data_IF_191576260024
#
_entry.id   IF_191576260024
#
_cell.length_a   1.000
_cell.length_b   1.000
_cell.length_c   1.000
_cell.angle_alpha   90.00
_cell.angle_beta   90.00
_cell.angle_gamma   90.00
#
_symmetry.space_group_name_H-M   'P 1'
#
loop_
_entity.id
_entity.type
_entity.pdbx_description
1 polymer ?
#
# COMPACT_ATOMS: atom_id res chain seq x y z
N UNK A 1 -44.26 -0.77 -27.02
CA UNK A 1 -44.16 0.52 -26.26
C UNK A 1 -45.58 1.46 -25.43
N UNK A 2 -45.93 2.15 -26.24
CA UNK A 2 -47.16 2.88 -25.74
C UNK A 2 -48.05 1.78 -25.47
N UNK A 3 -48.75 0.73 -25.82
CA UNK A 3 -49.37 0.10 -25.44
C UNK A 3 -49.35 -0.99 -23.91
N UNK A 4 -48.20 -1.05 -23.78
CA UNK A 4 -47.72 -1.63 -22.63
C UNK A 4 -47.29 -1.01 -21.66
N UNK A 5 -47.55 0.64 -21.55
CA UNK A 5 -46.77 1.30 -20.92
C UNK A 5 -48.02 2.35 -20.50
N UNK A 6 -50.03 2.50 -21.10
CA UNK A 6 -50.96 2.83 -21.04
C UNK A 6 -50.33 4.46 -21.06
N UNK A 7 -49.38 5.06 -21.94
CA UNK A 7 -49.04 6.11 -22.06
C UNK A 7 -49.35 6.81 -23.30
N UNK A 8 -49.65 7.83 -24.17
CA UNK A 8 -49.73 8.21 -25.36
C UNK A 8 -48.50 8.35 -26.02
N UNK A 9 -49.04 7.42 -27.36
CA UNK A 9 -48.00 7.42 -28.77
C UNK A 9 -46.48 8.37 -28.29
N UNK A 10 -47.31 10.15 -28.43
CA UNK A 10 -46.46 10.81 -28.25
C UNK A 10 -45.54 11.17 -27.00
N UNK A 11 -46.13 11.00 -26.12
CA UNK A 11 -45.29 10.92 -24.49
C UNK A 11 -44.51 9.85 -24.45
N UNK A 12 -44.11 8.49 -25.10
CA UNK A 12 -43.62 7.92 -25.53
C UNK A 12 -42.34 8.52 -26.23
N UNK A 13 -42.85 9.23 -27.27
CA UNK A 13 -41.61 9.25 -28.52
C UNK A 13 -41.03 10.65 -27.35
N UNK A 14 -41.47 11.66 -26.63
CA UNK A 14 -40.56 12.40 -26.20
C UNK A 14 -39.82 11.78 -25.14
N UNK A 15 -40.06 11.41 -24.65
CA UNK A 15 -39.24 10.77 -23.56
C UNK A 15 -38.35 10.03 -24.10
N UNK A 16 -38.41 8.65 -25.08
CA UNK A 16 -37.30 8.46 -25.71
C UNK A 16 -36.25 9.50 -26.35
N UNK A 17 -37.45 10.89 -27.05
CA UNK A 17 -35.78 11.46 -27.34
C UNK A 17 -35.31 12.20 -26.47
N UNK A 18 -35.95 12.77 -25.02
CA UNK A 18 -35.07 13.14 -23.78
C UNK A 18 -33.89 12.22 -23.41
N UNK A 19 -34.51 10.44 -23.70
CA UNK A 19 -33.59 9.52 -23.63
C UNK A 19 -32.12 9.74 -24.55
N UNK A 20 -32.60 10.19 -25.69
CA UNK A 20 -31.23 9.99 -26.35
C UNK A 20 -30.59 11.47 -26.49
N UNK A 21 -30.76 12.27 -26.17
CA UNK A 21 -30.55 13.93 -25.75
C UNK A 21 -29.59 13.91 -24.82
N UNK A 22 -30.23 12.54 -23.88
CA UNK A 22 -28.90 13.06 -22.55
C UNK A 22 -27.97 11.84 -22.39
N UNK A 23 -27.46 11.23 -23.95
CA UNK A 23 -27.07 10.28 -24.18
C UNK A 23 -26.96 9.14 -23.29
N UNK A 24 -28.68 8.52 -22.81
CA UNK A 24 -28.75 7.06 -22.28
C UNK A 24 -29.03 6.11 -22.68
N UNK A 25 -29.75 6.30 -24.28
CA UNK A 25 -30.12 5.90 -25.32
C UNK A 25 -29.43 6.06 -26.44
N UNK A 26 -29.04 4.67 -27.25
CA UNK A 26 -28.31 5.15 -28.82
C UNK A 26 -29.95 3.72 -29.60
N UNK A 27 -29.99 4.56 -30.74
CA UNK A 27 -30.75 3.71 -31.84
C UNK A 27 -29.74 3.43 -32.66
N UNK A 28 -29.54 2.18 -32.76
CA UNK A 28 -28.72 1.32 -34.23
C UNK A 28 -30.12 0.63 -34.73
N UNK A 29 -29.47 1.00 -36.05
CA UNK A 29 -30.54 0.03 -37.18
C UNK A 29 -29.92 -1.36 -37.15
N UNK A 30 -30.70 -2.78 -37.18
CA UNK A 30 -29.75 -3.89 -37.18
C UNK A 30 -30.60 -4.06 -38.74
N UNK A 31 -29.37 -4.92 -39.19
CA UNK A 31 -30.16 -5.94 -39.84
C UNK A 31 -30.85 -7.21 -40.17
N UNK A 32 -31.96 -7.42 -39.85
CA UNK A 32 -32.46 -8.60 -39.19
C UNK A 32 -32.15 -10.22 -40.19
N UNK A 33 -32.33 -11.15 -39.75
CA UNK A 33 -32.27 -12.17 -40.71
C UNK A 33 -33.29 -12.98 -41.95
N UNK A 34 -33.82 -11.51 -42.10
CA UNK A 34 -34.55 -11.50 -43.39
C UNK A 34 -34.33 -10.15 -43.96
N UNK A 35 -32.71 -9.72 -43.57
CA UNK A 35 -32.32 -8.45 -44.59
C UNK A 35 -33.06 -7.06 -44.47
N UNK A 36 -34.25 -7.19 -43.44
CA UNK A 36 -34.77 -6.05 -42.84
C UNK A 36 -34.13 -4.99 -42.46
N UNK A 37 -34.14 -3.65 -41.95
CA UNK A 37 -33.02 -2.83 -41.63
C UNK A 37 -34.65 -2.65 -40.50
N UNK A 38 -33.99 -2.66 -38.98
CA UNK A 38 -35.14 -2.52 -37.77
C UNK A 38 -34.27 -1.58 -36.72
N UNK A 39 -34.72 -0.46 -36.60
CA UNK A 39 -33.54 0.48 -35.18
C UNK A 39 -34.32 -0.80 -33.71
N UNK A 40 -33.26 -0.80 -33.45
CA UNK A 40 -32.31 -1.57 -32.10
C UNK A 40 -32.68 -0.18 -30.91
N UNK A 41 -32.79 -0.05 -29.90
CA UNK A 41 -32.74 1.00 -28.41
C UNK A 41 -31.52 0.03 -28.01
N UNK A 42 -30.35 0.54 -27.62
CA UNK A 42 -29.16 0.39 -26.53
C UNK A 42 -28.95 0.82 -25.71
N UNK A 43 -28.98 0.32 -24.60
CA UNK A 43 -29.05 1.09 -23.15
C UNK A 43 -27.32 1.41 -23.03
N UNK A 44 -26.39 0.84 -23.81
CA UNK A 44 -24.70 0.93 -23.71
C UNK A 44 -24.32 2.11 -22.81
N UNK A 45 -24.93 3.06 -23.43
CA UNK A 45 -24.18 4.74 -23.06
C UNK A 45 -24.91 4.69 -21.52
N UNK A 46 -25.42 3.95 -21.22
CA UNK A 46 -26.39 4.21 -19.24
C UNK A 46 -25.32 3.20 -19.06
N UNK A 47 -24.97 2.11 -19.23
CA UNK A 47 -24.29 1.30 -18.93
C UNK A 47 -22.80 1.79 -18.67
N UNK A 48 -22.19 1.99 -19.54
CA UNK A 48 -20.79 2.93 -19.66
C UNK A 48 -20.95 4.51 -18.52
N UNK A 49 -21.71 5.16 -18.29
CA UNK A 49 -22.12 5.71 -17.37
C UNK A 49 -22.07 5.69 -15.42
N UNK A 50 -22.66 4.17 -15.79
CA UNK A 50 -23.15 3.45 -14.32
C UNK A 50 -21.46 3.01 -14.32
N UNK A 51 -21.22 2.29 -15.33
CA UNK A 51 -19.50 2.06 -14.74
C UNK A 51 -18.27 3.17 -14.57
N UNK A 52 -18.56 4.24 -15.16
CA UNK A 52 -17.52 5.33 -14.36
C UNK A 52 -18.34 5.97 -13.31
N UNK A 53 -19.02 6.24 -12.76
CA UNK A 53 -20.06 6.32 -11.60
C UNK A 53 -19.43 5.40 -10.56
N UNK A 54 -19.72 4.15 -10.61
CA UNK A 54 -18.61 3.16 -9.80
C UNK A 54 -17.34 3.40 -9.82
N UNK A 55 -16.18 3.31 -10.85
CA UNK A 55 -15.14 3.56 -11.04
C UNK A 55 -14.95 5.09 -9.97
N UNK A 56 -15.55 6.08 -9.76
CA UNK A 56 -15.22 7.33 -9.56
C UNK A 56 -15.22 7.10 -7.73
N UNK A 57 -16.72 6.21 -7.47
CA UNK A 57 -16.17 6.01 -5.87
C UNK A 57 -15.79 5.43 -5.67
N UNK A 58 -15.30 4.28 -6.27
CA UNK A 58 -14.21 3.65 -5.83
C UNK A 58 -12.52 4.27 -5.72
N UNK A 59 -12.64 5.51 -6.58
CA UNK A 59 -11.39 5.97 -6.46
C UNK A 59 -11.32 7.20 -5.05
N UNK A 60 -12.66 7.51 -5.36
CA UNK A 60 -13.09 8.34 -3.75
C UNK A 60 -12.68 7.73 -2.41
N UNK A 61 -13.03 6.71 -1.95
CA UNK A 61 -12.76 6.02 -0.93
C UNK A 61 -11.79 5.23 -1.05
N UNK A 62 -10.50 5.00 -2.16
CA UNK A 62 -9.38 4.95 -1.79
C UNK A 62 -8.38 5.76 -1.64
N UNK A 63 -9.01 7.14 -2.82
CA UNK A 63 -8.27 8.64 -1.90
C UNK A 63 -8.58 8.64 -0.59
N UNK A 64 -9.63 8.71 0.27
CA UNK A 64 -10.25 8.87 1.79
C UNK A 64 -9.57 8.04 2.76
N UNK A 65 -8.92 6.56 1.93
CA UNK A 65 -7.71 5.55 3.06
C UNK A 65 -6.61 5.83 2.64
N UNK A 66 -6.24 6.21 1.58
CA UNK A 66 -4.98 7.24 1.50
C UNK A 66 -4.45 8.09 2.49
N UNK A 67 -5.32 9.06 2.38
CA UNK A 67 -5.32 10.39 3.15
C UNK A 67 -5.39 10.25 5.12
N UNK A 68 -6.10 9.40 5.38
CA UNK A 68 -5.88 8.64 6.44
C UNK A 68 -4.73 7.88 7.41
N UNK A 69 -4.54 7.21 5.64
CA UNK A 69 -3.41 6.17 6.28
C UNK A 69 -1.94 7.73 6.40
N UNK A 70 -2.06 8.72 5.45
CA UNK A 70 -0.62 9.33 5.48
C UNK A 70 -0.64 9.88 6.92
N UNK A 71 -1.81 10.53 7.57
CA UNK A 71 -2.68 11.35 8.52
C UNK A 71 -1.56 10.25 9.82
N UNK A 72 -2.54 9.22 9.90
CA UNK A 72 -1.24 7.51 10.90
C UNK A 72 0.06 7.92 11.10
N UNK A 73 0.76 7.98 9.81
CA UNK A 73 2.20 7.96 9.89
C UNK A 73 2.46 9.45 10.39
N UNK A 74 2.31 10.88 10.17
CA UNK A 74 2.41 11.93 10.09
C UNK A 74 2.19 11.73 12.19
N UNK A 75 1.12 11.60 12.54
CA UNK A 75 0.56 11.34 13.57
C UNK A 75 1.46 10.90 14.68
N UNK A 76 2.08 9.49 14.05
CA UNK A 76 2.73 8.56 14.58
C UNK A 76 4.40 9.18 15.05
N UNK A 77 4.91 10.07 13.80
CA UNK A 77 6.01 10.49 13.86
C UNK A 77 5.89 11.68 14.54
N UNK A 78 4.84 12.29 14.90
CA UNK A 78 5.43 13.38 15.80
C UNK A 78 4.48 12.79 17.32
N UNK A 79 4.28 11.93 17.61
CA UNK A 79 4.05 11.30 19.24
C UNK A 79 5.65 10.61 19.66
N UNK A 80 6.23 9.72 18.63
CA UNK A 80 7.40 9.05 19.30
C UNK A 80 8.76 9.98 18.81
N UNK A 81 8.60 11.47 18.11
CA UNK A 81 9.61 12.15 18.22
C UNK A 81 9.32 13.77 19.13
N UNK A 82 8.04 13.71 20.11
CA UNK A 82 7.89 14.99 20.99
C UNK A 82 7.68 16.24 20.67
N UNK A 83 7.56 16.39 19.23
CA UNK A 83 7.39 17.57 18.22
C UNK A 83 6.27 17.46 17.13
N UNK A 84 6.13 19.19 16.60
CA UNK A 84 6.13 18.43 15.42
C UNK A 84 6.97 18.35 14.38
N UNK A 85 6.57 17.59 13.14
CA UNK A 85 7.08 17.63 12.04
C UNK A 85 7.13 19.19 11.09
N UNK A 86 8.82 19.30 10.82
CA UNK A 86 8.94 20.22 10.03
C UNK A 86 8.14 20.27 8.66
N UNK A 87 7.99 20.97 7.69
CA UNK A 87 7.47 20.95 5.91
C UNK A 87 8.90 20.13 5.17
N UNK A 88 10.04 19.83 5.56
CA UNK A 88 10.48 18.93 4.75
C UNK A 88 10.41 18.02 5.34
N UNK A 89 10.23 17.81 6.84
CA UNK A 89 10.71 15.76 6.80
C UNK A 89 8.80 15.53 7.01
N UNK A 90 7.96 16.20 6.60
CA UNK A 90 6.29 15.80 5.92
C UNK A 90 7.05 15.54 4.85
N UNK A 91 7.47 16.61 3.58
CA UNK A 91 8.08 15.87 2.40
C UNK A 91 8.78 14.57 2.30
N UNK A 92 9.97 14.31 3.10
CA UNK A 92 10.63 13.26 3.03
C UNK A 92 9.41 11.92 3.03
N UNK A 93 8.41 11.76 4.24
CA UNK A 93 7.88 11.03 4.31
C UNK A 93 6.83 10.72 3.45
N UNK A 94 6.25 11.60 2.70
CA UNK A 94 5.73 11.51 1.76
C UNK A 94 6.29 10.81 -0.26
N UNK A 95 7.28 11.18 -0.18
CA UNK A 95 8.47 10.72 -0.99
C UNK A 95 8.71 8.81 -1.17
N UNK A 96 8.40 8.32 0.62
CA UNK A 96 8.58 7.51 1.03
C UNK A 96 7.09 6.74 0.38
N UNK A 97 6.08 7.07 0.53
CA UNK A 97 4.56 6.84 0.05
C UNK A 97 4.38 6.86 -1.03
N UNK A 98 4.72 7.95 -2.00
CA UNK A 98 4.32 8.33 -3.31
C UNK A 98 5.51 7.67 -4.19
N UNK A 99 6.50 8.11 -4.16
CA UNK A 99 7.62 7.50 -5.06
C UNK A 99 8.09 5.85 -4.45
N UNK A 100 8.74 6.08 -3.44
CA UNK A 100 9.24 4.77 -3.21
C UNK A 100 8.09 3.63 -3.07
N UNK A 101 6.82 4.07 -2.71
CA UNK A 101 5.57 3.02 -2.63
C UNK A 101 5.62 2.31 -1.69
N UNK A 102 6.03 2.94 -0.77
CA UNK A 102 6.46 1.64 0.68
C UNK A 102 5.10 1.63 1.38
N UNK A 103 4.67 0.71 1.94
CA UNK A 103 2.74 0.40 2.59
C UNK A 103 4.00 1.42 3.87
N UNK A 104 2.34 1.88 4.44
CA UNK A 104 2.10 2.48 5.56
C UNK A 104 2.76 1.76 6.71
N UNK A 105 2.18 0.28 6.91
CA UNK A 105 2.54 -0.59 8.02
C UNK A 105 4.11 -0.52 7.97
N UNK A 106 5.10 -0.57 6.86
CA UNK A 106 6.24 -0.53 6.93
C UNK A 106 7.19 0.37 7.44
N UNK A 107 6.34 1.85 7.04
CA UNK A 107 7.02 3.05 7.52
C UNK A 107 6.91 2.79 9.24
N UNK A 108 5.99 2.77 9.71
CA UNK A 108 5.62 2.47 11.36
C UNK A 108 6.61 1.81 12.01
N UNK A 109 6.94 0.53 11.12
CA UNK A 109 7.64 -0.58 11.44
C UNK A 109 9.11 0.11 11.19
N UNK A 110 9.43 0.88 10.51
CA UNK A 110 10.94 1.34 10.89
C UNK A 110 11.15 2.55 11.74
N UNK A 111 9.95 3.17 11.67
CA UNK A 111 9.65 4.61 13.11
C UNK A 111 10.13 3.33 14.19
N UNK A 112 9.65 2.04 14.84
CA UNK A 112 9.33 1.62 15.81
C UNK A 112 10.95 1.42 15.93
N UNK A 113 11.36 0.42 15.37
CA UNK A 113 13.15 0.19 15.74
C UNK A 113 13.93 1.29 15.42
N UNK A 114 13.62 2.17 14.61
CA UNK A 114 14.40 3.24 15.31
C UNK A 114 14.27 3.83 16.57
N UNK A 115 13.12 4.46 16.91
CA UNK A 115 12.90 4.61 18.41
C UNK A 115 13.56 3.93 19.08
N UNK A 116 13.20 2.32 19.49
CA UNK A 116 14.37 1.29 19.86
C UNK A 116 15.58 1.07 20.28
N UNK A 117 16.26 2.26 19.13
CA UNK A 117 17.56 2.48 18.56
C UNK A 117 17.96 3.30 19.30
N UNK A 118 17.13 4.44 19.73
CA UNK A 118 17.26 5.53 20.14
C UNK A 118 17.74 6.59 19.34
N UNK A 119 17.09 6.26 18.08
CA UNK A 119 17.65 6.97 16.88
C UNK A 119 16.57 7.53 16.15
N UNK A 120 16.28 9.39 16.86
CA UNK A 120 15.27 9.50 16.51
C UNK A 120 15.56 10.27 14.85
N UNK A 121 15.79 9.96 13.98
CA UNK A 121 16.12 10.41 12.43
C UNK A 121 15.72 9.93 11.40
N UNK A 122 15.01 10.78 10.46
CA UNK A 122 14.17 10.33 9.11
C UNK A 122 15.70 9.91 8.56
N UNK A 123 16.79 10.33 8.23
CA UNK A 123 18.11 9.39 7.79
C UNK A 123 18.39 8.06 8.06
N UNK A 124 18.32 7.98 9.76
CA UNK A 124 18.03 6.70 10.44
C UNK A 124 17.29 5.34 9.91
N UNK A 125 15.78 6.46 9.84
CA UNK A 125 14.82 5.37 9.05
C UNK A 125 14.65 4.91 7.67
N UNK A 126 15.30 6.07 6.85
CA UNK A 126 15.70 5.99 5.26
C UNK A 126 16.43 4.82 5.19
N UNK A 127 17.69 4.46 6.25
CA UNK A 127 18.32 3.39 5.85
C UNK A 127 17.80 1.94 6.49
N UNK A 128 16.94 2.25 7.35
CA UNK A 128 16.53 1.31 7.90
C UNK A 128 15.21 0.42 6.57
N UNK A 129 14.51 0.99 5.79
CA UNK A 129 13.75 1.37 4.90
C UNK A 129 14.90 0.69 3.65
N UNK A 130 15.87 1.39 3.03
CA UNK A 130 16.42 0.82 2.02
C UNK A 130 17.22 -0.67 2.44
N UNK A 131 17.56 -1.16 3.69
CA UNK A 131 18.11 -1.98 4.40
C UNK A 131 16.91 -3.10 3.65
N UNK A 132 15.64 -2.87 4.33
CA UNK A 132 14.65 -3.79 4.08
C UNK A 132 14.57 -3.90 2.47
N UNK A 133 14.00 -2.78 1.86
CA UNK A 133 14.07 -2.83 0.53
C UNK A 133 15.36 -3.98 -0.37
N UNK A 134 16.94 -3.49 0.14
CA UNK A 134 17.91 -4.65 -0.38
C UNK A 134 17.49 -6.46 -0.10
N UNK A 135 16.62 -6.67 1.22
CA UNK A 135 16.56 -7.73 1.38
C UNK A 135 15.19 -8.45 0.99
N UNK A 136 14.28 -7.52 -0.07
CA UNK A 136 13.02 -8.11 -0.59
C UNK A 136 12.07 -7.85 0.09
N UNK A 137 12.11 -7.15 1.61
CA UNK A 137 10.60 -6.85 2.48
C UNK A 137 10.08 -6.30 2.26
N UNK A 138 8.85 -6.88 1.98
CA UNK A 138 7.63 -5.67 1.67
C UNK A 138 6.35 -6.09 2.16
N UNK A 139 6.33 -6.64 3.53
CA UNK A 139 5.37 -7.24 3.80
C UNK A 139 5.50 -6.80 5.44
N UNK A 140 4.33 -6.75 6.67
CA UNK A 140 5.21 -6.80 7.99
C UNK A 140 5.50 -8.20 8.50
N UNK A 141 4.82 -8.91 7.75
CA UNK A 141 5.23 -10.53 7.77
C UNK A 141 6.21 -10.67 7.92
N UNK A 142 7.10 -10.36 6.84
CA UNK A 142 8.70 -10.51 6.41
C UNK A 142 9.81 -9.72 7.27
N UNK A 143 9.21 -8.77 8.11
CA UNK A 143 9.77 -7.94 9.16
C UNK A 143 10.05 -8.58 10.03
N UNK A 144 8.83 -9.40 10.79
CA UNK A 144 8.37 -9.90 11.69
C UNK A 144 9.53 -11.15 11.61
N UNK A 145 9.24 -12.38 10.37
CA UNK A 145 10.75 -13.25 10.74
C UNK A 145 11.73 -12.93 10.41
N UNK A 146 12.16 -11.58 10.05
CA UNK A 146 13.26 -11.10 10.06
C UNK A 146 14.24 -10.78 11.81
N UNK A 147 13.19 -10.40 12.21
CA UNK A 147 13.34 -9.65 13.70
C UNK A 147 13.32 -11.40 14.16
N UNK A 148 12.77 -11.93 14.40
CA UNK A 148 13.01 -13.48 14.54
C UNK A 148 13.79 -14.43 14.51
N UNK A 149 14.54 -14.18 12.99
CA UNK A 149 16.04 -14.75 12.37
C UNK A 149 17.26 -14.07 13.39
N UNK A 150 17.10 -12.58 13.50
CA UNK A 150 18.20 -12.02 14.26
C UNK A 150 18.07 -12.48 15.36
N UNK A 151 16.96 -12.45 16.37
CA UNK A 151 16.83 -13.04 17.45
C UNK A 151 17.62 -14.41 17.86
N UNK A 152 17.37 -15.31 17.31
CA UNK A 152 17.75 -16.36 17.13
C UNK A 152 19.45 -16.67 17.15
N UNK A 153 19.36 -15.52 15.79
CA UNK A 153 21.45 -15.28 15.93
C UNK A 153 21.84 -14.76 16.96
N UNK A 154 21.52 -14.26 17.92
CA UNK A 154 22.32 -13.22 18.86
C UNK A 154 21.95 -14.36 19.62
N UNK A 155 20.80 -15.12 20.47
CA UNK A 155 21.62 -16.40 20.52
C UNK A 155 22.15 -17.39 20.64
N UNK A 156 22.42 -17.38 19.55
CA UNK A 156 23.41 -18.39 19.30
C UNK A 156 24.88 -17.95 19.35
N UNK A 157 25.26 -16.55 18.96
CA UNK A 157 26.34 -15.97 19.69
C UNK A 157 26.45 -15.77 20.48
N UNK A 158 25.42 -15.80 21.77
CA UNK A 158 25.71 -15.52 23.30
C UNK A 158 26.28 -16.86 23.86
N UNK A 159 25.65 -17.95 23.26
CA UNK A 159 26.17 -19.56 23.83
C UNK A 159 27.58 -19.88 22.86
N UNK A 160 27.55 -19.78 22.10
CA UNK A 160 28.91 -19.84 21.58
C UNK A 160 30.31 -18.94 22.42
N UNK A 161 30.06 -17.73 22.77
CA UNK A 161 30.78 -16.34 23.60
C UNK A 161 31.01 -17.28 25.08
N UNK A 162 29.78 -17.65 25.48
CA UNK A 162 30.07 -18.13 26.78
C UNK A 162 30.95 -19.58 26.97
N UNK A 163 30.50 -20.69 25.72
CA UNK A 163 31.43 -21.70 26.07
C UNK A 163 33.06 -21.73 25.72
N UNK A 164 33.32 -20.69 25.40
CA UNK A 164 34.49 -19.97 25.42
C UNK A 164 35.30 -19.32 26.38
N UNK A 165 34.50 -18.85 27.07
CA UNK A 165 35.03 -18.46 28.46
C UNK A 165 35.25 -19.72 29.29
N UNK A 166 34.51 -21.04 29.03
CA UNK A 166 34.89 -21.87 30.28
C UNK A 166 35.65 -23.01 29.52
N UNK A 167 36.35 -22.71 28.71
CA UNK A 167 37.45 -23.14 27.47
C UNK A 167 39.01 -22.95 28.00
N UNK A 168 39.06 -21.65 28.70
CA UNK A 168 39.94 -20.87 29.18
C UNK A 168 41.35 -22.08 30.22
N UNK A 169 40.41 -22.81 31.13
CA UNK A 169 41.35 -23.39 31.78
C UNK A 169 42.54 -24.96 31.00
N UNK A 170 43.33 -23.99 30.40
CA UNK A 170 44.02 -24.87 29.55
C UNK A 170 45.64 -24.83 30.58
N UNK A 171 46.43 -26.23 30.48
CA UNK A 171 47.20 -25.90 32.18
C UNK A 171 48.38 -24.97 31.76
N UNK A 172 49.05 -24.81 32.47
CA UNK A 172 50.01 -23.86 32.44
C UNK A 172 51.36 -24.63 32.16
N UNK A 173 51.89 -24.16 30.96
CA UNK A 173 52.76 -24.88 30.53
C UNK A 173 54.23 -24.21 31.04
N UNK A 174 54.95 -24.54 31.86
CA UNK A 174 55.91 -23.82 32.51
C UNK A 174 57.02 -23.34 31.31
N UNK A 175 57.22 -22.40 31.65
CA UNK A 175 57.85 -21.75 30.49
C UNK A 175 59.64 -21.71 31.18
N UNK A 176 60.27 -23.25 31.02
CA UNK A 176 61.54 -23.28 30.99
C UNK A 176 62.36 -23.27 30.40
N UNK A 177 63.02 -21.89 30.58
CA UNK A 177 64.79 -21.35 29.98
C UNK A 177 65.04 -22.83 29.10
N UNK A 178 65.20 -22.66 28.39
CA UNK A 178 66.49 -23.06 27.37
C UNK A 178 67.37 -22.26 27.07
N UNK A 179 68.52 -22.04 27.75
CA UNK A 179 69.85 -21.02 27.69
C UNK A 179 70.51 -21.93 26.84
N UNK A 180 71.23 -21.58 25.71
CA UNK A 180 72.69 -21.34 25.90
C UNK A 180 72.79 -20.62 24.48
#
# INVERSE_FOLDING_TARGET
>A
IAKSLQISVNDVYTQLHNLIEKKILKIETIVNQQGQKTDSYSFDFLYQKLDSLIDEEKKELLNVSAEKDRQKIFNAFQVEFGRDLSPIELETINDWIEEDKYKTDLILLALREAVLSQAYSLKYIDRILLSWEKQGIRSKVDVENLKKAREKKKENINTISNNNRNKENKPKIPLTKWLD
#
